data_IF_831787381985
#
_entry.id   IF_831787381985
#
_cell.length_a   1.000
_cell.length_b   1.000
_cell.length_c   1.000
_cell.angle_alpha   90.00
_cell.angle_beta   90.00
_cell.angle_gamma   90.00
#
_symmetry.space_group_name_H-M   'P 1'
#
loop_
_entity.id
_entity.type
_entity.pdbx_description
1 polymer ?
#
# COMPACT_ATOMS: atom_id res chain seq x y z
N UNK A 1 -5.13 -11.20 -12.41
CA UNK A 1 -4.29 -9.73 -13.23
C UNK A 1 -3.58 -9.32 -11.97
N UNK A 2 -2.60 -9.14 -12.21
CA UNK A 2 -1.52 -8.31 -11.07
C UNK A 2 -1.70 -7.05 -11.93
N UNK A 3 -2.43 -5.47 -11.66
CA UNK A 3 -2.35 -4.47 -12.13
C UNK A 3 -1.18 -3.56 -12.29
N UNK A 4 -0.14 -4.04 -11.62
CA UNK A 4 0.91 -2.82 -11.12
C UNK A 4 2.32 -3.36 -11.38
N UNK A 5 2.75 -3.89 -12.80
CA UNK A 5 3.78 -4.39 -12.66
C UNK A 5 4.34 -3.66 -14.21
N UNK A 6 3.52 -2.61 -14.74
CA UNK A 6 3.98 -1.66 -15.56
C UNK A 6 4.84 -0.64 -14.93
N UNK A 7 4.58 -0.02 -13.42
CA UNK A 7 5.77 0.86 -13.13
C UNK A 7 6.76 1.03 -12.34
N UNK A 8 7.46 -0.51 -13.55
CA UNK A 8 8.86 -0.85 -13.25
C UNK A 8 10.05 0.21 -13.15
N UNK A 9 10.52 0.44 -12.09
CA UNK A 9 12.10 1.89 -12.17
C UNK A 9 13.06 0.51 -13.05
N UNK A 10 13.91 1.66 -13.26
CA UNK A 10 15.51 0.39 -13.89
C UNK A 10 15.62 -0.35 -12.14
N UNK A 11 15.86 -1.97 -12.72
CA UNK A 11 15.91 -3.12 -11.79
C UNK A 11 17.14 -2.40 -10.71
N UNK A 12 17.74 -2.48 -9.76
CA UNK A 12 18.71 -3.12 -8.91
C UNK A 12 18.34 -2.60 -7.16
N UNK A 13 16.94 -2.02 -7.03
CA UNK A 13 16.91 -1.77 -5.43
C UNK A 13 16.25 -2.53 -4.18
N UNK A 14 14.98 -3.43 -4.79
CA UNK A 14 14.22 -3.91 -3.96
C UNK A 14 14.78 -5.57 -3.48
N UNK A 15 13.95 -5.93 -2.26
CA UNK A 15 14.13 -7.36 -1.95
C UNK A 15 13.07 -8.01 -2.56
N UNK A 16 12.83 -9.57 -2.66
CA UNK A 16 12.26 -10.57 -3.53
C UNK A 16 10.83 -10.50 -2.78
N UNK A 17 10.70 -9.92 -1.18
CA UNK A 17 9.84 -9.14 -0.75
C UNK A 17 8.70 -8.71 -1.04
N UNK A 18 9.28 -7.92 -1.97
CA UNK A 18 7.95 -7.15 -2.44
C UNK A 18 7.59 -7.38 -3.68
N UNK A 19 8.13 -8.53 -4.85
CA UNK A 19 7.35 -8.91 -5.68
C UNK A 19 6.14 -9.99 -4.97
N UNK A 20 5.68 -10.03 -3.72
CA UNK A 20 4.69 -11.02 -3.35
C UNK A 20 3.23 -9.85 -3.82
N UNK A 21 2.27 -10.45 -4.41
CA UNK A 21 0.57 -10.13 -4.22
C UNK A 21 -0.48 -9.98 -3.23
N UNK A 22 -0.92 -8.98 -3.09
CA UNK A 22 -1.81 -9.01 -1.87
C UNK A 22 -3.68 -8.42 -2.61
N UNK A 23 -4.51 -9.93 -2.29
CA UNK A 23 -5.42 -9.69 -2.89
C UNK A 23 -6.24 -8.54 -2.01
N UNK A 24 -7.35 -8.11 -2.48
CA UNK A 24 -8.23 -6.76 -2.18
C UNK A 24 -8.98 -7.49 -0.74
N UNK A 25 -8.95 -6.67 0.36
CA UNK A 25 -9.34 -6.79 1.66
C UNK A 25 -10.94 -7.19 1.29
N UNK A 26 -11.42 -8.47 2.26
CA UNK A 26 -12.79 -8.36 2.05
C UNK A 26 -13.21 -7.39 2.83
N UNK A 27 -13.04 -6.65 3.77
CA UNK A 27 -13.48 -5.42 4.34
C UNK A 27 -13.59 -4.32 2.99
N UNK A 28 -15.13 -4.00 2.92
CA UNK A 28 -15.50 -2.97 2.22
C UNK A 28 -14.93 -1.63 2.87
N UNK A 29 -14.47 -1.18 3.60
CA UNK A 29 -14.43 0.26 3.90
C UNK A 29 -12.84 0.36 3.64
N UNK A 30 -11.62 -0.60 4.19
CA UNK A 30 -10.45 -0.78 3.75
C UNK A 30 -10.93 -1.08 1.84
N UNK A 31 -11.10 -1.58 1.42
CA UNK A 31 -11.02 -1.85 0.31
C UNK A 31 -11.48 -0.32 -0.82
N UNK A 32 -12.56 0.13 -0.14
CA UNK A 32 -12.97 1.44 -0.80
C UNK A 32 -11.65 2.29 -0.85
N UNK A 33 -10.87 2.49 0.26
CA UNK A 33 -9.72 2.79 0.49
C UNK A 33 -8.58 2.50 -0.50
N UNK A 34 -8.33 1.22 -0.78
CA UNK A 34 -7.68 0.77 -1.73
C UNK A 34 -8.25 1.61 -3.12
N UNK A 35 -9.31 1.22 -3.58
CA UNK A 35 -9.79 2.03 -4.60
C UNK A 35 -9.73 3.50 -4.87
N UNK A 36 -10.24 4.45 -3.89
CA UNK A 36 -9.10 5.87 -3.56
C UNK A 36 -7.97 6.19 -3.95
N UNK A 37 -7.13 5.69 -3.38
CA UNK A 37 -6.05 5.36 -3.26
C UNK A 37 -5.33 5.07 -4.67
N UNK A 38 -5.55 4.01 -4.86
CA UNK A 38 -5.43 3.39 -6.80
C UNK A 38 -5.70 4.36 -7.79
N UNK A 39 -6.68 5.44 -7.73
CA UNK A 39 -6.85 6.75 -8.22
C UNK A 39 -7.20 5.93 -9.81
N UNK A 40 -7.64 5.05 -10.43
CA UNK A 40 -7.86 4.22 -11.78
C UNK A 40 -9.24 4.47 -11.91
N UNK A 41 -9.60 5.53 -13.05
CA UNK A 41 -11.10 5.05 -13.33
C UNK A 41 -11.70 3.77 -13.78
N UNK A 42 -12.99 4.20 -14.15
CA UNK A 42 -13.74 3.00 -13.99
C UNK A 42 -13.22 1.48 -13.95
N UNK A 43 -12.29 1.50 -12.87
CA UNK A 43 -11.65 0.37 -12.20
C UNK A 43 -12.72 -0.31 -11.20
N UNK A 44 -12.76 -1.91 -11.17
CA UNK A 44 -13.51 -2.48 -10.94
C UNK A 44 -12.69 -3.78 -10.82
N UNK A 45 -12.35 -4.22 -9.49
CA UNK A 45 -11.29 -5.44 -9.00
C UNK A 45 -12.09 -6.63 -9.27
N UNK A 46 -11.85 -7.25 -9.63
CA UNK A 46 -12.25 -8.64 -9.49
C UNK A 46 -11.38 -9.65 -8.42
N UNK A 47 -12.37 -10.80 -8.40
CA UNK A 47 -11.88 -12.18 -7.51
C UNK A 47 -10.22 -12.28 -7.74
N UNK A 48 -9.49 -11.90 -8.80
CA UNK A 48 -8.26 -12.21 -9.41
C UNK A 48 -7.20 -10.54 -9.32
N UNK A 49 -7.81 -9.97 -9.06
CA UNK A 49 -6.93 -8.72 -9.00
C UNK A 49 -6.16 -8.66 -7.80
N UNK A 50 -5.08 -8.18 -8.03
CA UNK A 50 -4.03 -7.93 -6.87
C UNK A 50 -3.08 -7.07 -6.97
N UNK A 51 -2.57 -6.69 -5.29
CA UNK A 51 -1.41 -5.42 -5.32
C UNK A 51 -0.45 -5.71 -5.25
N UNK A 52 0.94 -5.13 -5.75
CA UNK A 52 1.69 -5.59 -5.47
C UNK A 52 2.57 -5.07 -3.82
N UNK A 53 3.10 -5.65 -3.29
CA UNK A 53 3.92 -5.41 -1.95
C UNK A 53 4.43 -4.81 -1.28
N UNK A 54 5.26 -3.74 -2.85
CA UNK A 54 5.65 -2.93 -3.24
C UNK A 54 5.02 -1.53 -2.90
N UNK A 55 3.73 -1.71 -2.73
CA UNK A 55 2.94 -0.57 -2.63
C UNK A 55 2.47 -0.55 -1.06
N UNK A 56 2.84 -0.85 -0.07
CA UNK A 56 2.34 -1.23 1.23
C UNK A 56 4.14 -0.70 2.16
N UNK A 57 3.67 0.12 3.42
CA UNK A 57 5.12 0.63 4.14
C UNK A 57 5.15 -0.83 4.46
N UNK A 58 6.75 -0.99 5.22
CA UNK A 58 7.50 -2.05 5.40
C UNK A 58 6.22 -2.15 6.60
N UNK A 59 6.08 -1.18 7.66
CA UNK A 59 5.62 -1.74 9.05
C UNK A 59 3.77 -1.85 8.51
N UNK A 60 3.52 -2.19 7.43
CA UNK A 60 1.90 -2.68 7.21
C UNK A 60 1.97 -4.01 7.25
N UNK A 61 3.33 -4.66 7.66
CA UNK A 61 3.27 -5.91 7.36
C UNK A 61 3.70 -7.00 8.91
N UNK A 62 2.93 -7.71 9.21
CA UNK A 62 3.37 -8.77 10.27
C UNK A 62 3.94 -10.24 9.93
N UNK A 63 4.75 -10.78 11.02
CA UNK A 63 5.33 -12.15 10.43
C UNK A 63 4.40 -12.87 11.44
N UNK A 64 3.65 -13.82 10.90
CA UNK A 64 3.30 -14.99 11.62
C UNK A 64 3.80 -15.37 12.56
N UNK A 65 3.32 -16.58 13.43
CA UNK A 65 4.33 -17.18 14.55
C UNK A 65 5.00 -18.39 13.26
N UNK A 66 4.60 -18.83 11.91
CA UNK A 66 5.21 -19.74 11.50
C UNK A 66 6.40 -19.15 10.20
N UNK A 67 6.43 -17.57 10.44
CA UNK A 67 7.47 -17.33 9.46
C UNK A 67 6.80 -16.60 8.32
N UNK A 68 5.62 -16.68 8.33
CA UNK A 68 4.66 -16.42 6.92
C UNK A 68 4.60 -14.43 7.01
N UNK A 69 4.95 -13.74 5.88
CA UNK A 69 4.69 -12.37 6.13
C UNK A 69 2.77 -12.32 5.70
N UNK A 70 1.99 -11.55 5.93
CA UNK A 70 0.84 -11.12 5.69
C UNK A 70 0.87 -9.58 5.96
N UNK A 71 0.06 -9.05 5.02
CA UNK A 71 -0.14 -7.93 5.12
C UNK A 71 -1.63 -7.55 6.35
N UNK A 72 -1.34 -6.91 7.23
CA UNK A 72 -1.93 -6.24 8.12
C UNK A 72 -3.43 -5.83 8.28
N UNK A 73 -4.69 -6.25 8.45
CA UNK A 73 -5.89 -5.98 8.52
C UNK A 73 -6.04 -4.20 8.59
N UNK A 74 -6.78 -3.71 7.56
CA UNK A 74 -6.58 -2.29 7.78
C UNK A 74 -5.69 -1.55 6.79
N UNK A 75 -4.13 -2.20 6.46
CA UNK A 75 -3.28 -1.58 5.72
C UNK A 75 -3.49 -1.07 4.08
N UNK A 76 -3.43 -0.18 3.68
CA UNK A 76 -3.86 1.05 2.70
C UNK A 76 -2.59 1.12 1.52
N UNK A 77 -2.37 0.49 0.69
CA UNK A 77 -1.34 1.20 0.00
C UNK A 77 -1.36 2.66 -0.51
N UNK A 78 0.14 3.02 -0.32
CA UNK A 78 0.35 4.32 -0.35
C UNK A 78 1.69 4.82 -0.95
N UNK A 79 2.05 3.76 -1.48
CA UNK A 79 3.39 4.03 -2.65
C UNK A 79 2.91 3.57 -3.69
N UNK A 80 3.31 4.84 -4.24
CA UNK A 80 2.87 4.92 -6.13
C UNK A 80 3.95 5.37 -7.05
N UNK A 81 3.89 4.92 -8.23
CA UNK A 81 4.55 6.60 -9.30
C UNK A 81 4.14 7.76 -9.02
N UNK A 82 3.11 7.85 -8.76
CA UNK A 82 2.99 9.54 -8.80
C UNK A 82 2.63 10.18 -7.69
N UNK A 83 3.65 9.68 -6.63
CA UNK A 83 3.63 10.14 -5.61
C UNK A 83 5.21 9.92 -4.93
N UNK A 84 6.13 9.55 -6.04
CA UNK A 84 7.64 9.14 -6.22
C UNK A 84 7.85 7.84 -4.88
N UNK A 85 6.83 7.11 -4.34
CA UNK A 85 6.79 5.92 -3.41
C UNK A 85 6.95 6.61 -2.34
N UNK A 86 6.58 8.42 -1.83
CA UNK A 86 6.73 8.76 -0.58
C UNK A 86 5.49 9.08 0.06
N UNK A 87 5.26 8.67 0.98
CA UNK A 87 4.27 8.76 1.76
C UNK A 87 3.68 10.42 2.28
N UNK A 88 2.28 10.28 1.63
CA UNK A 88 1.65 11.53 2.24
C UNK A 88 2.09 11.73 3.98
N UNK A 89 2.48 13.03 4.15
CA UNK A 89 2.85 13.60 4.45
C UNK A 89 1.87 13.47 5.73
N UNK A 90 1.66 13.63 6.96
CA UNK A 90 0.22 14.18 7.76
C UNK A 90 0.10 15.53 7.31
N UNK A 91 -0.97 15.81 7.08
CA UNK A 91 -1.24 17.85 7.23
C UNK A 91 -0.74 18.01 8.21
N UNK A 92 0.63 18.85 8.36
CA UNK A 92 0.92 19.12 9.55
C UNK A 92 -0.36 20.31 9.67
N UNK A 93 -1.65 20.58 10.25
CA UNK A 93 -1.94 21.92 10.86
C UNK A 93 -1.42 22.75 10.94
N UNK A 94 0.13 23.77 10.22
CA UNK A 94 0.37 24.99 11.03
C UNK A 94 -0.32 25.57 11.85
N UNK A 95 -0.51 25.47 13.26
CA UNK A 95 -0.99 25.92 14.26
C UNK A 95 -1.84 24.96 15.07
N UNK A 96 -1.42 24.88 16.32
CA UNK A 96 -0.66 25.74 17.27
C UNK A 96 0.13 24.60 18.49
N UNK A 97 1.14 25.41 19.45
CA UNK A 97 1.70 25.04 20.51
C UNK A 97 2.11 23.63 21.25
N UNK A 98 3.43 23.71 21.07
CA UNK A 98 4.01 22.57 21.69
C UNK A 98 4.14 23.70 23.43
N UNK A 99 3.46 22.95 24.68
CA UNK A 99 3.70 23.44 25.49
C UNK A 99 4.34 21.88 26.50
N UNK A 100 5.57 21.83 26.67
CA UNK A 100 5.97 20.81 27.82
C UNK A 100 5.68 20.93 28.95
N UNK A 101 5.48 19.88 29.59
CA UNK A 101 5.33 20.26 31.17
C UNK A 101 6.71 19.84 31.71
#
# INVERSE_FOLDING_TARGET
MALWWKDRPPYNKWSKKSEIFHKFPVDAAVRAKWLTKIRRDKFTPTVNTRVCGRHFQPGDFAVTAGGLRRLQSGAVPLLFSWNEYTLPTPRQNSNMNIVTF
#
